data_IF_863077627748
#
_entry.id   IF_863077627748
#
_cell.length_a   1.000
_cell.length_b   1.000
_cell.length_c   1.000
_cell.angle_alpha   90.00
_cell.angle_beta   90.00
_cell.angle_gamma   90.00
#
_symmetry.space_group_name_H-M   'P 1'
#
loop_
_entity.id
_entity.type
_entity.pdbx_description
1 polymer ?
#
# COMPACT_ATOMS: atom_id res chain seq x y z
N UNK A 1 -2.41 -8.95 13.51
CA UNK A 1 -1.45 -9.48 12.49
C UNK A 1 -1.20 -8.93 11.38
N UNK A 2 0.47 -8.72 11.48
CA UNK A 2 1.14 -7.55 10.38
C UNK A 2 1.82 -8.42 9.61
N UNK A 3 1.97 -8.30 8.19
CA UNK A 3 3.08 -8.28 6.93
C UNK A 3 4.39 -7.55 7.63
N UNK A 4 5.27 -8.44 8.15
CA UNK A 4 6.69 -6.93 8.48
C UNK A 4 7.37 -6.98 7.22
N UNK A 5 7.56 -7.74 6.30
CA UNK A 5 7.55 -7.84 4.94
C UNK A 5 7.04 -5.95 4.26
N UNK A 6 6.03 -5.13 4.78
CA UNK A 6 5.34 -4.03 3.82
C UNK A 6 6.03 -2.81 4.76
N UNK A 7 4.78 -1.77 4.71
CA UNK A 7 5.78 -0.59 5.93
C UNK A 7 6.60 -0.70 7.46
N UNK A 8 6.22 -2.07 7.94
CA UNK A 8 7.09 -2.24 9.28
C UNK A 8 8.78 -2.66 9.01
N UNK A 9 9.26 -3.25 8.04
CA UNK A 9 10.00 -3.44 7.21
C UNK A 9 10.70 -2.13 6.33
N UNK A 10 9.81 -1.95 5.35
CA UNK A 10 9.67 -0.74 4.53
C UNK A 10 11.24 -0.53 3.24
N UNK A 11 11.63 -1.33 3.42
CA UNK A 11 13.09 -1.58 2.48
C UNK A 11 12.71 -2.39 1.53
N UNK A 12 11.67 -3.53 1.39
CA UNK A 12 11.79 -4.71 0.59
C UNK A 12 13.00 -5.37 -0.17
N UNK A 13 13.51 -5.71 1.64
CA UNK A 13 14.52 -6.69 1.71
C UNK A 13 14.07 -7.73 2.47
N UNK A 14 13.47 -7.78 3.59
CA UNK A 14 13.60 -9.61 4.14
C UNK A 14 11.28 -9.39 4.11
N UNK A 15 11.44 -10.69 4.32
CA UNK A 15 9.85 -11.07 4.45
C UNK A 15 9.68 -11.36 5.84
N UNK A 16 8.43 -11.27 6.28
CA UNK A 16 8.09 -11.70 7.53
C UNK A 16 6.89 -11.55 8.27
N UNK A 17 6.29 -11.92 9.31
CA UNK A 17 4.78 -11.79 9.86
C UNK A 17 5.15 -11.34 11.39
N UNK A 18 4.03 -10.76 11.79
CA UNK A 18 3.74 -10.00 13.04
C UNK A 18 2.50 -10.03 13.72
N UNK A 19 2.56 -11.20 15.05
CA UNK A 19 1.29 -11.38 15.69
C UNK A 19 1.61 -10.59 16.85
N UNK A 20 0.79 -10.06 17.13
CA UNK A 20 0.60 -9.38 18.57
C UNK A 20 -0.81 -9.55 19.31
N UNK A 21 -0.97 -9.86 20.59
CA UNK A 21 -1.99 -10.15 21.52
C UNK A 21 -1.63 -9.10 22.76
N UNK A 22 -2.63 -9.11 23.50
CA UNK A 22 -2.86 -8.45 24.75
C UNK A 22 -3.64 -9.43 26.12
N UNK A 23 -3.94 -10.79 25.32
CA UNK A 23 -4.08 -11.90 26.08
C UNK A 23 -3.07 -12.65 26.06
N UNK A 24 -2.54 -13.22 27.13
CA UNK A 24 -2.20 -14.12 27.94
C UNK A 24 -2.09 -15.72 27.25
N UNK A 25 -3.57 -16.03 27.47
CA UNK A 25 -3.70 -17.46 27.18
C UNK A 25 -3.76 -17.68 25.24
N UNK A 26 -3.83 -16.53 24.47
CA UNK A 26 -3.29 -16.65 23.11
C UNK A 26 -1.84 -16.43 22.52
N UNK A 27 -1.05 -15.48 23.64
CA UNK A 27 0.52 -15.29 23.18
C UNK A 27 0.71 -16.79 23.81
N UNK A 28 0.44 -17.91 24.39
CA UNK A 28 0.93 -19.08 24.62
C UNK A 28 0.14 -19.99 23.80
N UNK A 29 -0.72 -19.80 23.32
CA UNK A 29 -1.10 -20.42 22.21
C UNK A 29 -0.29 -20.57 20.67
N UNK A 30 0.12 -19.13 20.82
CA UNK A 30 0.86 -18.38 18.93
C UNK A 30 2.15 -19.36 19.27
N UNK A 31 3.21 -18.71 20.83
CA UNK A 31 4.41 -19.73 20.81
C UNK A 31 4.73 -20.89 21.10
N UNK A 32 3.69 -21.66 21.40
CA UNK A 32 3.38 -22.77 21.14
C UNK A 32 3.44 -23.19 19.81
N UNK A 33 2.70 -23.04 19.13
CA UNK A 33 2.40 -22.84 17.32
C UNK A 33 3.66 -22.35 16.54
N UNK A 34 4.28 -21.42 17.39
CA UNK A 34 5.88 -21.20 16.59
C UNK A 34 6.96 -22.28 16.82
N UNK A 35 6.82 -22.49 17.97
CA UNK A 35 7.71 -23.47 18.36
C UNK A 35 7.47 -25.52 17.56
N UNK A 36 6.09 -25.24 17.31
CA UNK A 36 6.14 -26.77 16.82
C UNK A 36 5.99 -26.57 15.14
N UNK A 37 5.69 -25.46 14.72
CA UNK A 37 5.62 -25.18 13.38
C UNK A 37 7.41 -24.94 12.59
N UNK A 38 8.44 -24.47 13.67
CA UNK A 38 8.91 -23.79 13.33
C UNK A 38 9.29 -22.72 12.19
N UNK A 39 7.93 -22.08 12.07
CA UNK A 39 7.79 -20.81 11.28
C UNK A 39 8.46 -19.43 11.90
N UNK A 40 9.46 -19.74 12.69
CA UNK A 40 10.43 -18.73 13.08
C UNK A 40 11.40 -18.09 12.09
N UNK A 41 11.03 -16.61 12.75
CA UNK A 41 12.13 -15.22 11.38
C UNK A 41 13.67 -15.67 11.82
N UNK A 42 14.89 -15.82 10.60
CA UNK A 42 15.48 -15.51 10.76
C UNK A 42 16.14 -14.32 12.22
N UNK A 43 17.42 -14.97 12.74
CA UNK A 43 17.65 -13.87 13.30
C UNK A 43 18.30 -12.98 12.80
N UNK A 44 19.06 -12.77 11.46
CA UNK A 44 19.19 -11.18 10.65
C UNK A 44 18.17 -10.91 10.00
N UNK A 45 17.10 -11.29 9.98
CA UNK A 45 15.89 -11.03 9.21
C UNK A 45 14.96 -9.52 10.72
N UNK A 46 15.23 -10.21 11.57
CA UNK A 46 14.75 -9.87 12.68
C UNK A 46 15.93 -8.64 13.01
N UNK A 47 16.75 -8.62 13.02
CA UNK A 47 18.32 -7.64 13.02
C UNK A 47 17.86 -6.46 12.00
N UNK A 48 17.59 -6.95 10.33
CA UNK A 48 16.73 -5.97 9.86
C UNK A 48 15.49 -5.26 9.97
N UNK A 49 14.75 -5.89 10.34
CA UNK A 49 13.25 -5.71 11.20
C UNK A 49 13.53 -4.48 12.42
N UNK A 50 14.26 -4.62 13.27
CA UNK A 50 14.84 -4.15 14.21
C UNK A 50 14.96 -2.46 13.77
N UNK A 51 16.12 -2.71 12.72
CA UNK A 51 16.77 -1.79 12.68
C UNK A 51 15.76 -0.59 11.73
N UNK A 52 15.14 -1.28 10.78
CA UNK A 52 13.59 -0.42 9.89
C UNK A 52 12.88 0.03 10.91
N UNK A 53 12.51 -0.29 11.74
CA UNK A 53 11.57 0.02 12.76
C UNK A 53 11.73 1.28 13.27
N UNK A 54 13.27 1.86 13.74
CA UNK A 54 13.37 2.99 14.55
C UNK A 54 12.96 3.93 12.64
N UNK A 55 13.31 4.30 11.88
CA UNK A 55 12.43 5.30 10.92
C UNK A 55 10.87 4.82 10.51
N UNK A 56 10.28 4.35 10.95
CA UNK A 56 9.13 3.62 10.66
C UNK A 56 8.09 4.94 10.61
N UNK A 57 7.90 5.99 11.69
CA UNK A 57 7.57 7.19 11.72
C UNK A 57 7.63 7.93 10.80
N UNK A 58 8.73 8.22 10.67
CA UNK A 58 9.29 8.40 9.47
C UNK A 58 8.66 8.43 8.08
N UNK A 59 9.51 7.06 7.66
CA UNK A 59 8.71 6.93 6.03
C UNK A 59 7.28 6.82 6.25
N UNK A 60 6.22 6.47 6.95
CA UNK A 60 5.18 6.26 7.65
C UNK A 60 4.46 7.47 7.15
N UNK A 61 4.35 8.98 7.79
CA UNK A 61 4.38 10.23 7.91
C UNK A 61 4.27 10.47 6.43
N UNK A 62 5.56 10.42 6.03
CA UNK A 62 6.10 10.91 4.85
C UNK A 62 5.39 10.45 3.63
N UNK A 63 5.33 9.03 3.31
CA UNK A 63 4.35 8.10 2.41
C UNK A 63 2.90 8.82 2.48
N UNK A 64 2.56 8.84 3.65
CA UNK A 64 0.87 9.42 3.69
C UNK A 64 0.71 10.34 3.37
N UNK A 65 1.76 11.73 3.81
CA UNK A 65 1.29 12.87 3.56
C UNK A 65 1.40 13.13 1.64
N UNK A 66 2.29 12.25 0.76
CA UNK A 66 2.51 12.28 -0.07
C UNK A 66 1.24 11.36 -0.99
N UNK A 67 0.64 10.31 -0.13
CA UNK A 67 -0.57 10.06 -0.86
C UNK A 67 -1.50 10.98 -0.82
N UNK A 68 -2.03 10.89 0.57
CA UNK A 68 -2.80 12.43 0.58
C UNK A 68 -2.82 13.51 -0.92
N UNK A 69 -1.92 14.41 -0.58
CA UNK A 69 -1.73 15.14 -2.05
C UNK A 69 -2.17 14.63 -3.18
N UNK A 70 -1.36 13.39 -3.49
CA UNK A 70 -1.39 12.84 -4.99
C UNK A 70 -2.80 12.52 -4.76
N UNK A 71 -3.89 12.05 -4.40
CA UNK A 71 -5.13 11.23 -4.23
C UNK A 71 -5.81 12.81 -4.58
N UNK A 72 -5.97 13.78 -3.99
CA UNK A 72 -6.32 15.06 -4.01
C UNK A 72 -6.09 15.83 -5.44
N UNK A 73 -4.91 15.55 -5.80
CA UNK A 73 -4.79 16.05 -7.29
C UNK A 73 -5.08 14.51 -8.20
N UNK A 74 -5.36 13.45 -8.24
CA UNK A 74 -5.49 12.38 -8.67
C UNK A 74 -7.20 12.70 -8.82
N UNK A 75 -8.29 12.80 -7.48
CA UNK A 75 -9.63 13.04 -8.02
C UNK A 75 -10.27 14.34 -8.17
N UNK A 76 -9.15 15.23 -9.11
CA UNK A 76 -9.39 16.34 -9.95
C UNK A 76 -8.75 15.80 -11.21
N UNK A 77 -8.42 15.22 -11.74
CA UNK A 77 -8.23 14.37 -13.25
C UNK A 77 -9.60 13.86 -13.70
N UNK A 78 -9.86 14.36 -15.19
CA UNK A 78 -10.95 14.51 -16.01
C UNK A 78 -10.64 12.65 -16.88
N UNK A 79 -9.54 12.17 -16.51
CA UNK A 79 -9.41 10.60 -17.51
C UNK A 79 -9.12 9.55 -16.40
N UNK A 80 -9.80 9.33 -15.31
CA UNK A 80 -9.54 8.46 -14.63
C UNK A 80 -11.07 8.73 -14.35
N UNK A 81 -11.39 7.01 -14.38
CA UNK A 81 -13.00 6.97 -13.56
C UNK A 81 -13.28 6.91 -12.43
N UNK A 82 -11.98 6.27 -11.48
CA UNK A 82 -12.45 6.36 -10.29
C UNK A 82 -10.98 6.30 -9.40
N UNK A 83 -11.43 7.20 -8.07
CA UNK A 83 -10.07 7.15 -7.36
C UNK A 83 -10.09 6.68 -6.08
N UNK A 84 -10.07 5.72 -5.41
CA UNK A 84 -9.90 5.05 -4.40
C UNK A 84 -8.84 5.41 -3.16
N UNK A 85 -9.32 6.33 -2.08
CA UNK A 85 -8.37 6.62 -0.65
C UNK A 85 -9.00 6.84 0.03
N UNK A 86 -8.81 6.41 1.36
CA UNK A 86 -9.69 7.10 2.29
C UNK A 86 -9.67 8.38 3.14
N UNK A 87 -8.79 9.04 2.59
CA UNK A 87 -8.56 10.43 2.93
C UNK A 87 -9.50 11.34 1.99
N UNK A 88 -10.32 10.83 1.25
CA UNK A 88 -10.99 11.52 0.57
C UNK A 88 -12.82 11.76 0.53
N UNK A 89 -13.39 12.60 0.47
CA UNK A 89 -14.38 12.77 1.40
C UNK A 89 -15.51 12.34 0.62
N UNK A 90 -15.66 11.38 -0.58
CA UNK A 90 -16.26 11.17 -1.19
C UNK A 90 -16.10 9.27 -1.19
N UNK A 91 -15.25 9.26 -0.75
CA UNK A 91 -14.58 7.74 -0.18
C UNK A 91 -15.93 7.41 0.61
N UNK A 92 -16.60 6.29 0.78
CA UNK A 92 -17.93 5.75 1.88
C UNK A 92 -17.26 5.52 3.08
N UNK A 93 -16.20 5.14 3.66
CA UNK A 93 -16.04 4.84 4.63
C UNK A 93 -14.71 6.29 5.48
N UNK A 94 -15.16 7.27 4.50
CA UNK A 94 -14.39 8.72 5.24
C UNK A 94 -14.40 8.93 6.51
N UNK A 95 -15.82 8.85 6.72
CA UNK A 95 -15.70 9.35 8.49
C UNK A 95 -15.52 8.36 9.20
N UNK A 96 -15.05 7.06 8.80
CA UNK A 96 -14.57 5.91 10.03
C UNK A 96 -13.29 6.09 9.74
N UNK A 97 -12.80 6.34 8.82
CA UNK A 97 -11.18 6.55 8.43
C UNK A 97 -10.40 7.50 9.66
N UNK A 98 -11.07 8.78 9.08
CA UNK A 98 -11.08 9.57 10.27
C UNK A 98 -11.21 9.41 11.92
N UNK A 99 -11.83 8.73 12.04
CA UNK A 99 -12.42 8.22 13.57
C UNK A 99 -11.05 7.50 14.32
N UNK A 100 -10.88 6.28 13.26
CA UNK A 100 -9.80 5.45 13.51
C UNK A 100 -8.64 5.29 13.29
N UNK A 101 -8.31 5.69 12.02
CA UNK A 101 -6.88 5.86 11.55
C UNK A 101 -5.91 6.82 12.27
N UNK A 102 -5.78 6.73 13.35
CA UNK A 102 -4.89 7.99 13.73
C UNK A 102 -3.15 7.29 14.27
N UNK A 103 -2.08 8.71 14.18
CA UNK A 103 -0.66 8.77 14.77
C UNK A 103 -1.27 7.92 16.28
N UNK A 104 0.12 7.92 16.72
CA UNK A 104 0.34 7.69 18.14
C UNK A 104 -0.34 9.03 19.01
N UNK A 105 0.02 10.22 18.51
CA UNK A 105 -0.38 11.62 18.88
C UNK A 105 -1.86 12.14 18.55
N UNK A 106 -2.83 10.72 17.83
CA UNK A 106 -3.92 11.42 17.72
C UNK A 106 -4.38 11.83 16.91
N UNK A 107 -3.06 12.67 15.78
CA UNK A 107 -3.54 13.56 14.30
C UNK A 107 -3.97 12.22 13.49
N UNK A 108 -5.12 12.49 12.27
CA UNK A 108 -5.53 11.54 11.38
C UNK A 108 -4.32 11.29 10.39
N UNK A 109 -4.06 9.95 10.05
CA UNK A 109 -3.32 9.39 9.00
C UNK A 109 -4.54 8.45 8.27
N UNK A 110 -4.22 8.48 7.12
CA UNK A 110 -4.43 7.66 6.12
C UNK A 110 -4.06 6.58 5.38
N UNK A 111 -2.46 6.25 5.51
CA UNK A 111 -1.86 5.85 4.77
C UNK A 111 -1.65 6.00 3.42
N UNK A 112 -0.88 4.85 3.27
CA UNK A 112 -0.12 5.44 1.65
C UNK A 112 -0.73 4.42 0.29
N UNK A 113 -1.88 3.98 0.62
CA UNK A 113 -2.13 2.89 -0.75
C UNK A 113 -3.18 3.84 -1.61
N UNK A 114 -3.20 4.43 -2.45
CA UNK A 114 -3.98 5.07 -3.40
C UNK A 114 -4.62 3.58 -4.45
N UNK A 115 -5.75 3.64 -5.10
CA UNK A 115 -6.03 2.83 -6.20
C UNK A 115 -6.89 3.88 -7.21
N UNK A 116 -6.39 3.72 -8.80
CA UNK A 116 -6.89 4.63 -10.01
C UNK A 116 -7.83 3.45 -10.47
N UNK A 117 -8.94 3.48 -11.39
CA UNK A 117 -9.69 3.04 -12.51
C UNK A 117 -9.59 3.72 -13.72
N UNK A 118 -8.63 3.44 -14.52
CA UNK A 118 -8.73 3.79 -15.93
C UNK A 118 -9.23 4.26 -17.25
N UNK A 119 -10.35 3.08 -16.67
CA UNK A 119 -11.62 2.71 -17.51
C UNK A 119 -11.64 2.12 -18.93
N UNK A 120 -9.83 1.98 -19.07
CA UNK A 120 -9.51 0.76 -20.45
C UNK A 120 -8.26 0.03 -20.29
N UNK A 121 -8.08 -1.11 -21.10
CA UNK A 121 -6.81 -1.81 -20.79
C UNK A 121 -6.03 -1.16 -21.48
N UNK A 122 -6.62 -0.21 -22.38
CA UNK A 122 -4.81 0.52 -23.55
C UNK A 122 -4.82 1.46 -22.49
N UNK A 123 -5.97 2.43 -21.67
CA UNK A 123 -4.93 3.16 -21.30
C UNK A 123 -4.40 3.13 -19.87
N UNK A 124 -5.01 1.85 -19.40
CA UNK A 124 -3.68 1.04 -18.43
C UNK A 124 -2.27 0.84 -18.71
N UNK A 125 -2.17 -0.03 -19.88
CA UNK A 125 -0.84 -0.54 -20.46
C UNK A 125 -0.29 0.95 -20.47
N UNK A 126 -0.92 2.34 -21.20
CA UNK A 126 0.14 3.17 -21.75
C UNK A 126 0.58 4.04 -20.17
N UNK A 127 -0.65 4.23 -19.41
CA UNK A 127 0.06 4.70 -17.95
C UNK A 127 0.75 3.74 -17.56
N UNK A 128 1.31 2.39 -17.41
CA UNK A 128 2.20 1.94 -16.89
C UNK A 128 3.73 2.15 -17.96
N UNK A 129 3.19 2.29 -19.24
CA UNK A 129 4.50 2.21 -19.76
C UNK A 129 5.46 3.69 -19.85
N UNK A 130 4.45 4.68 -19.14
CA UNK A 130 5.17 5.74 -19.47
C UNK A 130 5.84 6.29 -17.84
N UNK A 131 5.47 5.69 -16.83
CA UNK A 131 6.18 5.86 -15.64
C UNK A 131 7.56 5.49 -15.82
N UNK A 132 8.21 6.66 -14.85
CA UNK A 132 9.79 6.62 -14.97
C UNK A 132 10.22 6.47 -13.55
N UNK A 133 8.98 6.99 -12.35
CA UNK A 133 9.89 7.09 -11.21
C UNK A 133 8.94 5.58 -10.29
N UNK A 134 7.69 5.32 -10.52
CA UNK A 134 7.01 3.94 -9.94
C UNK A 134 7.73 2.90 -10.64
N UNK A 135 8.19 1.64 -10.08
CA UNK A 135 8.42 0.76 -10.44
C UNK A 135 7.30 -0.19 -10.37
N UNK A 136 6.97 -0.68 -11.80
CA UNK A 136 5.95 -1.56 -11.57
C UNK A 136 6.36 -3.41 -10.85
N UNK A 137 5.95 -3.49 -10.02
CA UNK A 137 6.54 -4.73 -9.35
C UNK A 137 5.04 -4.98 -8.29
N UNK A 138 5.13 -6.51 -7.97
CA UNK A 138 4.53 -6.65 -6.60
C UNK A 138 5.31 -6.18 -5.61
N UNK A 139 4.45 -6.55 -4.16
CA UNK A 139 4.41 -5.94 -2.96
C UNK A 139 3.82 -4.61 -2.69
N UNK A 140 4.14 -3.45 -1.93
CA UNK A 140 3.69 -2.34 -0.95
C UNK A 140 4.48 -1.72 -0.01
N UNK A 141 4.48 -0.42 0.29
CA UNK A 141 4.97 -0.32 1.94
C UNK A 141 6.05 -0.16 1.85
N UNK A 142 7.32 -0.46 0.56
CA UNK A 142 8.76 0.33 0.66
C UNK A 142 8.85 1.70 0.69
N UNK A 143 10.25 1.91 0.81
CA UNK A 143 10.55 4.04 0.93
C UNK A 143 10.16 4.18 -0.97
N UNK A 144 10.46 3.46 -1.43
CA UNK A 144 9.98 3.72 -3.50
C UNK A 144 8.53 3.08 -3.24
N UNK A 145 8.36 4.38 -4.86
CA UNK A 145 7.17 4.40 -5.04
C UNK A 145 6.94 2.90 -6.38
N UNK A 146 5.72 1.95 -5.82
CA UNK A 146 5.66 0.77 -6.91
C UNK A 146 4.11 1.13 -7.37
N UNK A 147 3.81 0.53 -8.30
CA UNK A 147 2.69 0.51 -9.28
C UNK A 147 2.31 -1.14 -9.62
N UNK A 148 0.93 -1.69 -9.67
CA UNK A 148 0.56 -3.12 -10.05
C UNK A 148 -0.59 -2.90 -10.45
N UNK A 149 -1.04 -4.02 -11.17
CA UNK A 149 -2.23 -4.17 -12.12
C UNK A 149 -2.66 -5.08 -10.87
N UNK A 150 -3.56 -5.10 -9.45
CA UNK A 150 -4.24 -6.18 -8.72
C UNK A 150 -4.77 -7.49 -9.83
N UNK A 151 -5.75 -6.99 -11.00
CA UNK A 151 -5.83 -8.21 -11.66
C UNK A 151 -5.18 -9.52 -12.08
N UNK A 152 -4.24 -8.81 -12.68
CA UNK A 152 -3.02 -9.60 -13.55
C UNK A 152 -2.05 -10.31 -12.42
N UNK A 153 -2.14 -9.66 -11.49
CA UNK A 153 -0.63 -9.63 -10.97
C UNK A 153 -1.16 -10.53 -9.07
N UNK A 154 -1.47 -9.29 -8.05
CA UNK A 154 -1.33 -9.42 -6.69
C UNK A 154 -2.24 -10.50 -6.19
N UNK A 155 -3.33 -10.41 -7.14
CA UNK A 155 -4.56 -11.37 -7.10
C UNK A 155 -4.85 -12.36 -8.56
N UNK A 156 -4.13 -12.23 -9.39
CA UNK A 156 -4.37 -13.05 -10.14
C UNK A 156 -4.57 -14.88 -10.13
N UNK A 157 -4.08 -15.19 -8.78
CA UNK A 157 -4.97 -16.31 -8.16
C UNK A 157 -6.46 -16.76 -7.87
N UNK A 158 -7.17 -15.23 -7.61
CA UNK A 158 -8.27 -15.47 -7.18
C UNK A 158 -9.26 -15.32 -8.61
N UNK A 159 -10.51 -16.29 -8.21
CA UNK A 159 -11.02 -16.24 -9.29
C UNK A 159 -12.14 -15.06 -9.75
N UNK A 160 -11.91 -14.95 -11.48
CA UNK A 160 -12.75 -13.96 -12.08
C UNK A 160 -14.06 -13.52 -11.28
N UNK A 161 -14.82 -14.26 -11.30
CA UNK A 161 -15.88 -13.72 -10.74
C UNK A 161 -15.92 -12.96 -9.40
N UNK A 162 -15.22 -13.74 -8.04
CA UNK A 162 -14.60 -13.13 -7.19
C UNK A 162 -13.90 -12.02 -6.92
N UNK A 163 -12.86 -11.51 -8.04
CA UNK A 163 -12.25 -10.61 -8.54
C UNK A 163 -13.74 -9.10 -8.70
N UNK A 164 -14.19 -9.76 -9.89
CA UNK A 164 -15.20 -8.76 -9.86
C UNK A 164 -16.65 -8.11 -8.91
N UNK A 165 -16.83 -9.09 -8.39
CA UNK A 165 -17.39 -8.69 -7.28
C UNK A 165 -16.55 -8.00 -6.32
N UNK A 166 -15.52 -8.08 -5.78
CA UNK A 166 -14.41 -7.05 -4.91
C UNK A 166 -14.45 -5.88 -5.76
N UNK A 167 -14.88 -5.72 -6.96
CA UNK A 167 -14.42 -4.78 -8.02
C UNK A 167 -12.90 -4.10 -8.30
N UNK A 168 -12.26 -5.65 -8.15
CA UNK A 168 -10.83 -5.72 -9.10
C UNK A 168 -11.00 -5.93 -10.52
N UNK A 169 -11.38 -5.09 -11.51
CA UNK A 169 -11.23 -5.05 -12.86
C UNK A 169 -10.09 -4.93 -13.41
N UNK A 170 -9.88 -5.06 -14.55
CA UNK A 170 -8.53 -5.04 -15.46
C UNK A 170 -7.66 -3.71 -15.50
N UNK A 171 -8.96 -3.15 -15.50
CA UNK A 171 -8.36 -1.31 -15.36
C UNK A 171 -8.06 -0.82 -14.09
N UNK A 172 -7.96 -1.61 -13.22
CA UNK A 172 -7.78 -1.04 -11.39
C UNK A 172 -6.50 -0.97 -11.48
N UNK A 173 -5.49 0.26 -11.23
CA UNK A 173 -4.27 -0.24 -11.46
C UNK A 173 -4.11 0.67 -9.64
N UNK A 174 -3.06 -0.27 -8.57
CA UNK A 174 -2.71 0.12 -7.33
C UNK A 174 -1.20 1.20 -7.05
N UNK A 175 -1.40 1.82 -6.56
CA UNK A 175 -0.24 3.04 -5.95
C UNK A 175 -0.06 2.43 -4.61
N UNK A 176 1.50 2.25 -4.45
CA UNK A 176 1.75 1.91 -3.43
C UNK A 176 2.99 3.26 -3.29
N UNK A 177 2.85 4.28 -2.34
CA UNK A 177 3.37 5.06 -2.78
C UNK A 177 4.43 5.72 -1.72
N UNK A 178 5.57 5.73 -1.96
CA UNK A 178 6.72 5.56 -1.56
C UNK A 178 7.45 7.02 -0.64
N UNK A 179 8.44 7.42 -0.15
CA UNK A 179 8.87 9.03 0.38
C UNK A 179 9.19 10.18 -0.43
N UNK A 180 9.58 9.13 -1.90
CA UNK A 180 10.12 10.53 -2.92
C UNK A 180 9.74 12.02 -2.70
N UNK A 181 10.22 12.82 -3.41
CA UNK A 181 9.49 13.47 -3.57
C UNK A 181 8.61 14.09 -3.77
N UNK A 182 7.33 14.45 -3.35
CA UNK A 182 5.83 14.74 -4.13
C UNK A 182 5.66 15.87 -5.41
N UNK A 183 6.61 16.21 -5.71
CA UNK A 183 6.45 17.06 -6.74
C UNK A 183 7.40 16.30 -7.99
N UNK A 184 8.09 15.22 -7.83
CA UNK A 184 8.80 14.50 -9.12
C UNK A 184 7.53 12.93 -9.02
N UNK A 185 6.79 12.40 -8.41
CA UNK A 185 6.21 11.79 -7.85
C UNK A 185 4.92 12.43 -8.62
N UNK A 186 4.00 13.57 -8.83
CA UNK A 186 3.00 13.96 -9.58
C UNK A 186 3.23 14.36 -11.02
N UNK A 187 4.92 14.48 -11.17
CA UNK A 187 5.29 15.14 -12.37
C UNK A 187 5.10 13.52 -13.07
N UNK A 188 5.72 12.54 -12.51
CA UNK A 188 5.50 10.81 -13.00
C UNK A 188 4.28 10.95 -13.79
N UNK A 189 3.51 10.92 -12.64
CA UNK A 189 1.75 10.33 -12.35
C UNK A 189 1.08 11.40 -14.08
N UNK A 190 1.10 12.53 -13.72
CA UNK A 190 1.24 13.31 -14.83
C UNK A 190 1.58 13.36 -16.32
N UNK A 191 2.68 12.92 -16.44
CA UNK A 191 3.61 12.22 -17.76
C UNK A 191 2.37 10.77 -18.43
N UNK A 192 2.48 10.01 -17.23
CA UNK A 192 1.62 8.59 -17.41
C UNK A 192 0.21 8.60 -17.67
N UNK A 193 -0.49 10.01 -17.11
CA UNK A 193 -1.80 10.02 -17.57
C UNK A 193 -2.10 11.13 -18.91
N UNK A 194 -0.73 11.55 -19.49
CA UNK A 194 -1.46 12.38 -20.68
C UNK A 194 -2.02 11.69 -22.00
N UNK A 195 -2.80 11.82 -22.78
CA UNK A 195 -3.48 11.05 -24.03
C UNK A 195 -2.24 10.66 -24.52
#
# INVERSE_FOLDING_TARGET
MQSSTKSLSGHSDILGGVLTTNDDELDERLRFLLKATGGVPSSFDNWILLRSTKTLGLRYQKSSDNATELAQWLADQDNLDRVIYPGLKNHPQHEIALKQQKTPNGEVIFGNMISIDVGTIEARDRFLERLDVFTLAESLGGVESLVCVPYDMTHAAIPVKAKLEMGITETLIRLSIGIEDVGDLKADLQNALKD
#
